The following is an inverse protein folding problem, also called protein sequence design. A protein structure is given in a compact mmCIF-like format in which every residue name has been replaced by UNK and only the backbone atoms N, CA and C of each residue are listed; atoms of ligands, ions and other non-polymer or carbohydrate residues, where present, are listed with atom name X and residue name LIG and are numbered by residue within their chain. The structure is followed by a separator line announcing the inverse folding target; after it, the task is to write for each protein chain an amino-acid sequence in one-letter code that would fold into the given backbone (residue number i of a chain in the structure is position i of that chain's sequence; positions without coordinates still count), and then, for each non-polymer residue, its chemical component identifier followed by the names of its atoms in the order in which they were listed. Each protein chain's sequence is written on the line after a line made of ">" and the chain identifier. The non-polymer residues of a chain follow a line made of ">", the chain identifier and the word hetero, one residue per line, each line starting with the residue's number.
data_IF_453268514953
#
_entry.id   IF_453268514953
#
_cell.length_a   1.000
_cell.length_b   1.000
_cell.length_c   1.000
_cell.angle_alpha   90.00
_cell.angle_beta   90.00
_cell.angle_gamma   90.00
#
_symmetry.space_group_name_H-M   'P 1'
#
loop_
_entity.id
_entity.type
_entity.pdbx_description
1 polymer ?
#
# COMPACT_ATOMS: atom_id res chain seq x y z
N UNK A 1 2.83 -27.76 72.42
CA UNK A 1 2.65 -28.73 70.90
C UNK A 1 2.72 -27.08 70.32
N UNK A 2 3.95 -27.54 69.06
CA UNK A 2 4.46 -26.24 68.37
C UNK A 2 3.53 -25.05 67.58
N UNK A 3 3.97 -23.86 67.01
CA UNK A 3 5.51 -23.54 66.20
C UNK A 3 5.45 -22.21 66.00
N UNK A 4 6.40 -21.20 66.53
CA UNK A 4 5.94 -19.73 65.24
C UNK A 4 6.43 -20.21 63.99
N UNK A 5 5.76 -19.74 63.27
CA UNK A 5 5.97 -18.96 61.65
C UNK A 5 5.88 -17.69 61.82
N UNK A 6 7.01 -17.14 61.42
CA UNK A 6 7.27 -15.49 61.07
C UNK A 6 6.77 -15.76 59.58
N UNK A 7 6.44 -14.88 59.14
CA UNK A 7 6.22 -14.50 57.51
C UNK A 7 6.79 -12.86 57.39
N UNK A 8 7.71 -11.93 57.29
CA UNK A 8 8.11 -11.03 57.03
C UNK A 8 7.44 -10.72 55.45
N UNK A 9 6.91 -9.46 55.37
CA UNK A 9 6.00 -8.37 54.36
C UNK A 9 6.53 -8.37 52.49
N UNK A 10 6.30 -8.23 51.89
CA UNK A 10 6.94 -7.43 50.80
C UNK A 10 5.94 -6.11 50.91
N UNK A 11 7.16 -4.66 50.88
CA UNK A 11 7.04 -3.51 50.39
C UNK A 11 5.97 -3.25 49.41
N UNK A 12 5.35 -2.59 48.77
CA UNK A 12 4.70 -1.90 47.96
C UNK A 12 5.99 -2.41 46.74
N UNK A 13 5.77 -3.29 45.97
CA UNK A 13 6.99 -3.36 44.88
C UNK A 13 7.46 -2.39 43.92
N UNK A 14 8.19 -1.44 43.79
CA UNK A 14 8.98 -0.87 42.53
C UNK A 14 8.08 -0.61 41.44
N UNK A 15 8.08 0.87 41.50
CA UNK A 15 7.98 1.88 40.56
C UNK A 15 9.27 1.75 39.66
N UNK A 16 9.15 0.34 39.52
CA UNK A 16 10.57 0.23 38.14
C UNK A 16 9.17 -0.44 36.86
N UNK A 17 8.41 1.03 36.62
CA UNK A 17 7.59 0.99 35.20
C UNK A 17 8.67 1.93 34.36
N UNK A 18 9.80 1.38 34.88
CA UNK A 18 10.89 2.60 33.82
C UNK A 18 11.21 2.24 32.41
N UNK A 19 9.61 2.40 31.60
CA UNK A 19 10.22 2.92 30.29
C UNK A 19 10.00 1.57 29.39
N UNK A 20 8.88 0.77 29.79
CA UNK A 20 8.60 0.16 28.25
C UNK A 20 8.26 1.47 27.11
N UNK A 21 9.00 2.06 27.12
CA UNK A 21 8.82 2.34 25.68
C UNK A 21 8.39 1.83 24.76
N UNK A 22 6.61 1.13 24.46
CA UNK A 22 6.05 0.67 23.65
C UNK A 22 6.16 1.65 22.29
N UNK A 23 7.14 1.15 21.71
CA UNK A 23 7.73 2.25 20.48
C UNK A 23 6.67 2.75 19.42
N UNK A 24 6.14 4.15 19.63
CA UNK A 24 5.18 4.76 19.45
C UNK A 24 4.54 3.95 17.94
N UNK A 25 4.03 3.37 17.45
CA UNK A 25 3.61 2.56 16.45
C UNK A 25 3.48 3.60 15.52
N UNK A 26 2.52 4.79 15.77
CA UNK A 26 2.39 5.51 14.46
C UNK A 26 3.81 6.31 13.91
N UNK A 27 5.07 6.88 15.20
CA UNK A 27 6.59 6.96 14.76
C UNK A 27 6.87 6.21 13.59
N UNK A 28 6.10 4.71 13.21
CA UNK A 28 6.70 3.73 12.33
C UNK A 28 6.04 3.97 11.00
N UNK A 29 4.90 5.12 10.54
CA UNK A 29 4.07 4.70 9.87
C UNK A 29 4.58 5.10 8.56
N UNK A 30 5.76 6.00 8.93
CA UNK A 30 6.48 6.67 7.31
C UNK A 30 7.30 5.53 6.74
N UNK A 31 8.14 5.34 7.56
CA UNK A 31 9.20 4.21 6.82
C UNK A 31 8.71 2.95 6.45
N UNK A 32 7.79 2.13 7.42
CA UNK A 32 6.70 0.88 6.62
C UNK A 32 6.13 1.34 5.42
N UNK A 33 5.38 2.33 5.65
CA UNK A 33 4.95 2.91 4.22
C UNK A 33 5.64 2.58 2.75
N UNK A 34 6.78 3.66 3.16
CA UNK A 34 8.10 3.11 2.05
C UNK A 34 8.40 1.91 1.59
N UNK A 35 8.73 1.36 2.79
CA UNK A 35 8.96 0.01 2.23
C UNK A 35 7.98 -1.18 1.84
N UNK A 36 6.67 -1.11 1.73
CA UNK A 36 5.70 -1.30 1.56
C UNK A 36 5.45 -0.80 0.10
N UNK A 37 5.30 0.55 -0.37
CA UNK A 37 5.25 0.87 -1.42
C UNK A 37 6.69 0.45 -2.27
N UNK A 38 7.68 0.53 -1.83
CA UNK A 38 9.00 -0.16 -2.75
C UNK A 38 8.61 -1.50 -2.79
N UNK A 39 8.29 -2.50 -2.04
CA UNK A 39 7.67 -3.52 -2.82
C UNK A 39 6.95 -4.03 -3.66
N UNK A 40 5.84 -3.25 -3.59
CA UNK A 40 4.62 -3.04 -4.53
C UNK A 40 5.69 -2.54 -6.16
N UNK A 41 6.37 -1.57 -5.78
CA UNK A 41 7.28 -1.59 -6.81
C UNK A 41 7.78 -2.10 -7.85
N UNK A 42 8.35 -3.11 -7.17
CA UNK A 42 9.07 -4.31 -7.24
C UNK A 42 8.47 -5.19 -8.15
N UNK A 43 7.42 -5.50 -7.51
CA UNK A 43 6.32 -6.61 -7.54
C UNK A 43 5.66 -5.98 -9.04
N UNK A 44 5.51 -4.77 -9.43
CA UNK A 44 4.69 -4.21 -10.17
C UNK A 44 5.83 -4.12 -11.46
N UNK A 45 6.89 -3.75 -11.48
CA UNK A 45 7.97 -3.91 -12.76
C UNK A 45 8.20 -5.60 -13.20
N UNK A 46 7.89 -6.63 -12.28
CA UNK A 46 7.95 -7.77 -12.47
C UNK A 46 7.18 -8.19 -13.31
N UNK A 47 5.56 -7.74 -13.15
CA UNK A 47 4.29 -8.24 -13.44
C UNK A 47 4.65 -7.39 -14.91
N UNK A 48 5.07 -5.81 -15.30
CA UNK A 48 5.06 -5.03 -16.73
C UNK A 48 5.92 -6.10 -17.77
N UNK A 49 6.81 -6.54 -16.92
CA UNK A 49 7.73 -7.41 -17.85
C UNK A 49 7.37 -8.43 -18.21
N UNK A 50 6.88 -9.20 -17.45
CA UNK A 50 6.62 -10.91 -17.38
C UNK A 50 5.41 -10.91 -18.57
N UNK A 51 4.35 -9.85 -17.67
CA UNK A 51 3.19 -10.01 -18.69
C UNK A 51 2.57 -9.59 -19.87
N UNK A 52 2.65 -10.50 -21.25
CA UNK A 52 1.97 -9.90 -22.43
C UNK A 52 1.18 -9.15 -22.33
N UNK A 53 0.08 -9.28 -21.69
CA UNK A 53 -0.95 -8.40 -21.88
C UNK A 53 -0.43 -6.73 -21.16
N UNK A 54 0.19 -6.66 -20.37
CA UNK A 54 0.98 -5.29 -20.07
C UNK A 54 1.83 -5.06 -21.07
N UNK A 55 2.56 -5.67 -21.60
CA UNK A 55 3.78 -5.25 -22.79
C UNK A 55 3.30 -4.04 -23.87
N UNK A 56 1.89 -4.17 -23.96
CA UNK A 56 1.64 -3.52 -25.04
C UNK A 56 1.03 -1.80 -24.29
N UNK A 57 1.21 -2.00 -23.00
CA UNK A 57 1.08 -0.72 -22.53
C UNK A 57 1.88 -0.32 -21.55
N UNK A 58 3.52 -0.91 -22.10
CA UNK A 58 4.16 -0.62 -20.47
C UNK A 58 4.32 0.84 -20.77
N UNK A 59 4.48 1.46 -21.70
CA UNK A 59 4.88 3.42 -21.75
C UNK A 59 3.45 4.04 -21.22
N UNK A 60 2.36 3.46 -20.80
CA UNK A 60 1.24 3.91 -19.95
C UNK A 60 1.17 3.70 -18.36
N UNK A 61 2.34 2.46 -18.12
CA UNK A 61 2.62 2.19 -16.56
C UNK A 61 3.57 3.23 -16.21
N UNK A 62 4.73 3.55 -17.43
CA UNK A 62 5.88 4.48 -16.92
C UNK A 62 5.57 6.00 -17.05
N UNK A 63 4.47 6.40 -17.93
CA UNK A 63 4.27 7.76 -17.90
C UNK A 63 3.35 8.18 -16.90
N UNK A 64 2.79 6.98 -16.20
CA UNK A 64 1.55 7.40 -14.77
C UNK A 64 2.73 6.70 -13.75
N UNK A 65 3.53 6.00 -13.29
CA UNK A 65 4.32 5.60 -12.49
C UNK A 65 4.64 6.14 -11.11
N UNK A 66 4.85 7.59 -11.28
CA UNK A 66 4.92 8.41 -9.90
C UNK A 66 3.46 8.26 -9.28
N UNK A 67 2.60 8.72 -10.00
CA UNK A 67 1.12 9.03 -9.68
C UNK A 67 0.89 7.33 -9.38
N UNK A 68 1.23 6.37 -9.86
CA UNK A 68 0.69 4.53 -9.27
C UNK A 68 1.15 4.88 -8.00
N UNK A 69 2.64 4.79 -7.48
CA UNK A 69 3.24 5.00 -6.54
C UNK A 69 2.62 6.16 -5.15
N UNK A 70 2.56 7.28 -5.41
CA UNK A 70 1.82 8.60 -4.78
C UNK A 70 0.43 7.42 -4.21
N UNK A 71 -0.80 7.24 -4.74
CA UNK A 71 -1.86 6.72 -4.72
C UNK A 71 -1.57 5.59 -4.13
N UNK A 72 -0.86 4.44 -3.99
CA UNK A 72 -0.18 3.50 -3.21
C UNK A 72 0.43 3.45 -2.11
N UNK A 73 0.99 4.71 -1.86
CA UNK A 73 1.75 5.49 -1.12
C UNK A 73 0.32 5.98 -0.21
N UNK A 74 -0.82 6.49 -0.66
CA UNK A 74 -1.56 7.37 0.12
C UNK A 74 -2.16 6.34 1.19
N UNK A 75 -2.83 5.42 0.52
CA UNK A 75 -3.96 3.95 0.66
C UNK A 75 -2.95 3.58 1.85
N UNK A 76 -1.69 3.01 1.55
CA UNK A 76 -1.05 2.23 2.28
C UNK A 76 -0.82 3.36 3.83
N UNK A 77 -0.63 4.06 3.78
CA UNK A 77 -0.58 5.07 4.98
C UNK A 77 -1.58 5.60 5.98
N UNK A 78 -2.69 5.52 4.79
CA UNK A 78 -4.08 5.70 5.20
C UNK A 78 -4.84 4.59 5.97
N UNK A 79 -4.13 3.41 5.64
CA UNK A 79 -4.28 2.22 6.05
C UNK A 79 -4.15 1.91 7.72
N UNK A 80 -2.70 2.37 7.21
CA UNK A 80 -1.69 1.80 8.81
C UNK A 80 -2.27 3.27 9.86
N UNK A 81 -2.81 4.19 8.98
CA UNK A 81 -2.66 5.00 10.77
C UNK A 81 -4.61 4.91 11.13
N UNK A 82 -5.23 3.99 9.79
CA UNK A 82 -6.84 3.67 10.81
C UNK A 82 -6.54 2.22 11.41
N UNK A 83 -5.37 1.43 11.37
CA UNK A 83 -5.10 0.44 12.01
C UNK A 83 -4.82 0.86 13.66
N UNK A 84 -3.55 1.47 13.46
CA UNK A 84 -2.81 2.08 14.37
C UNK A 84 -4.06 2.30 15.69
N UNK A 85 -4.86 3.50 14.91
CA UNK A 85 -5.63 4.07 15.62
C UNK A 85 -6.96 2.90 16.64
N UNK A 86 -7.44 2.41 15.92
CA UNK A 86 -8.54 1.06 16.20
C UNK A 86 -7.59 0.32 16.91
N UNK A 87 -6.39 -0.31 17.16
CA UNK A 87 -5.37 -1.17 17.55
C UNK A 87 -5.53 -0.52 19.10
N UNK A 88 -4.78 1.03 18.86
CA UNK A 88 -5.28 1.62 20.99
C UNK A 88 -6.32 1.61 21.15
N UNK A 89 -7.54 1.94 20.66
CA UNK A 89 -8.51 2.06 21.08
C UNK A 89 -9.45 0.58 21.52
N UNK A 90 -8.84 -0.82 21.05
CA UNK A 90 -9.03 -1.95 21.17
C UNK A 90 -8.11 -2.25 22.35
N UNK A 91 -7.25 -1.96 22.27
CA UNK A 91 -5.92 -2.68 23.68
C UNK A 91 -5.27 -3.46 23.03
N UNK A 92 -5.14 -3.67 21.48
CA UNK A 92 -4.30 -4.18 21.05
C UNK A 92 -2.82 -4.25 21.14
N UNK A 93 -2.18 -5.55 21.18
CA UNK A 93 -0.35 -5.11 20.72
C UNK A 93 0.00 -6.09 20.38
N UNK A 94 -0.44 -6.99 19.27
CA UNK A 94 0.20 -7.81 18.68
C UNK A 94 0.52 -7.65 17.14
N UNK A 95 1.04 -8.14 16.52
CA UNK A 95 1.72 -8.03 14.91
C UNK A 95 2.71 -7.23 14.50
N UNK A 96 3.48 -7.30 13.77
CA UNK A 96 4.14 -6.18 13.02
C UNK A 96 3.67 -5.37 12.06
N UNK A 97 4.19 -4.25 12.21
CA UNK A 97 3.58 -3.50 10.81
C UNK A 97 4.25 -4.00 9.93
N UNK A 98 5.79 -4.37 9.89
CA UNK A 98 6.66 -4.97 8.63
C UNK A 98 5.67 -6.05 8.11
N UNK A 99 4.83 -6.75 8.41
CA UNK A 99 3.96 -8.13 8.15
C UNK A 99 2.89 -7.33 7.19
N UNK A 100 3.05 -6.37 6.91
CA UNK A 100 1.43 -5.23 5.95
C UNK A 100 2.56 -5.33 4.33
N UNK A 101 1.87 -5.57 3.59
CA UNK A 101 1.82 -5.72 2.45
C UNK A 101 1.02 -5.09 1.37
N UNK A 102 1.19 -4.45 0.43
CA UNK A 102 0.17 -4.04 -0.59
C UNK A 102 -0.18 -4.82 -1.85
N UNK A 103 -0.90 -4.99 -2.16
CA UNK A 103 -1.52 -6.36 -3.03
C UNK A 103 -2.74 -5.97 -4.30
N UNK A 104 -2.70 -5.56 -5.09
CA UNK A 104 -3.30 -5.72 -6.00
C UNK A 104 -3.59 -7.07 -6.74
N UNK A 105 -4.58 -7.59 -7.01
CA UNK A 105 -5.02 -8.52 -7.83
C UNK A 105 -4.97 -8.92 -9.12
N UNK A 106 -5.77 -8.08 -9.66
CA UNK A 106 -5.66 -7.58 -11.10
C UNK A 106 -5.56 -6.04 -11.29
N UNK A 107 -5.02 -6.00 -12.56
CA UNK A 107 -4.48 -4.30 -12.98
C UNK A 107 -4.56 -4.42 -14.66
N UNK A 108 -5.46 -3.16 -14.76
CA UNK A 108 -5.74 -2.80 -16.43
C UNK A 108 -5.25 -1.80 -16.88
N UNK A 109 -5.56 -1.86 -18.23
CA UNK A 109 -5.86 0.08 -18.67
C UNK A 109 -6.70 0.07 -19.67
N UNK A 110 -7.55 1.01 -19.22
CA UNK A 110 -8.74 1.01 -20.41
C UNK A 110 -8.28 1.84 -21.56
N UNK A 111 -9.50 2.12 -21.68
CA UNK A 111 -10.10 3.04 -23.28
C UNK A 111 -9.40 4.12 -23.15
N UNK A 112 -9.43 4.90 -21.99
CA UNK A 112 -9.81 6.59 -21.49
C UNK A 112 -7.94 6.40 -21.11
N UNK A 113 -7.17 4.99 -20.91
CA UNK A 113 -5.57 5.13 -20.52
C UNK A 113 -5.55 4.93 -19.41
N UNK A 114 -6.25 4.83 -18.51
CA UNK A 114 -6.53 5.10 -17.13
C UNK A 114 -5.99 3.70 -16.31
N UNK A 115 -5.06 3.75 -15.29
CA UNK A 115 -4.90 2.46 -14.89
C UNK A 115 -5.80 1.71 -13.85
N UNK A 116 -5.99 0.81 -13.51
CA UNK A 116 -7.37 0.23 -12.31
C UNK A 116 -6.40 -0.72 -12.06
N UNK A 117 -5.81 -0.06 -10.49
CA UNK A 117 -5.89 -1.34 -9.63
C UNK A 117 -6.71 -2.27 -9.01
N UNK A 118 -7.53 -2.98 -9.30
CA UNK A 118 -8.72 -3.62 -8.65
C UNK A 118 -8.17 -4.62 -7.62
N UNK A 119 -9.11 -4.68 -6.69
CA UNK A 119 -8.99 -5.55 -5.29
C UNK A 119 -7.81 -5.56 -4.77
N UNK A 120 -7.01 -3.90 -5.04
CA UNK A 120 -5.86 -3.39 -3.85
C UNK A 120 -6.41 -3.69 -2.79
N UNK A 121 -4.99 -3.86 -1.88
CA UNK A 121 -5.53 -4.29 -0.72
C UNK A 121 -4.21 -4.11 0.39
N UNK A 122 -4.19 -3.62 1.62
CA UNK A 122 -2.97 -3.46 2.50
C UNK A 122 -3.93 -4.06 3.66
N UNK A 123 -2.86 -5.14 3.77
CA UNK A 123 -3.41 -6.53 4.81
C UNK A 123 -1.67 -6.59 5.03
N UNK A 124 -1.60 -6.99 5.86
CA UNK A 124 -0.64 -7.88 7.08
C UNK A 124 -1.60 -9.00 8.41
N UNK A 125 -1.00 -9.88 8.51
CA UNK A 125 -1.40 -11.34 9.40
C UNK A 125 -1.20 -10.69 10.59
N UNK A 126 -2.68 -10.89 11.38
CA UNK A 126 -2.60 -9.80 13.50
C UNK A 126 -2.42 -8.33 13.12
N UNK A 127 -2.17 -7.69 11.88
CA UNK A 127 -2.18 -6.34 11.97
C UNK A 127 -3.36 -5.86 11.54
N UNK A 128 -4.12 -6.06 10.16
CA UNK A 128 -5.28 -5.67 9.92
C UNK A 128 -6.83 -6.60 10.18
N UNK A 129 -7.24 -6.57 11.25
CA UNK A 129 -8.13 -7.20 11.89
C UNK A 129 -9.30 -7.83 10.64
N UNK A 130 -9.01 -7.28 9.64
CA UNK A 130 -9.53 -7.58 8.22
C UNK A 130 -9.22 -6.86 7.20
N UNK A 131 -9.06 -8.23 5.75
CA UNK A 131 -8.77 -7.71 4.52
C UNK A 131 -9.86 -6.64 4.22
N UNK A 132 -9.76 -5.51 4.00
CA UNK A 132 -10.39 -4.29 3.28
C UNK A 132 -9.90 -4.19 1.74
N UNK A 133 -10.57 -4.52 0.78
CA UNK A 133 -10.38 -4.21 -0.96
C UNK A 133 -10.66 -2.72 -1.22
N UNK A 134 -10.16 -2.23 -1.98
CA UNK A 134 -10.77 -1.14 -2.91
C UNK A 134 -10.45 -0.52 -3.96
N UNK A 135 -10.76 -0.32 -5.22
CA UNK A 135 -9.83 0.48 -6.32
C UNK A 135 -9.04 1.44 -6.55
N UNK A 136 -8.34 1.34 -6.74
CA UNK A 136 -7.37 2.75 -7.26
C UNK A 136 -7.40 2.70 -8.75
N UNK A 137 -7.98 3.84 -8.99
CA UNK A 137 -7.98 4.39 -10.63
C UNK A 137 -7.17 5.71 -10.71
N UNK A 138 -5.98 5.30 -11.85
CA UNK A 138 -5.06 6.35 -11.87
C UNK A 138 -5.28 7.02 -13.33
N UNK A 139 -5.27 7.82 -13.12
CA UNK A 139 -5.00 8.72 -14.36
C UNK A 139 -3.65 8.92 -14.88
N UNK A 140 -3.47 8.97 -16.14
CA UNK A 140 -1.93 8.70 -16.94
C UNK A 140 -1.57 10.14 -17.59
N UNK A 141 -2.89 11.43 -18.23
CA UNK A 141 -2.76 12.23 -18.57
C UNK A 141 -2.60 11.92 -20.12
N UNK A 142 -2.26 10.86 -20.26
CA UNK A 142 -2.29 10.13 -21.92
C UNK A 142 -3.66 10.43 -22.80
N UNK A 143 -3.50 10.32 -23.64
CA UNK A 143 -4.91 10.56 -24.94
C UNK A 143 -5.39 9.36 -25.10
N UNK A 144 -6.57 8.69 -25.12
CA UNK A 144 -7.11 7.22 -25.55
C UNK A 144 -6.39 7.16 -27.04
N UNK A 145 -5.77 6.08 -27.26
CA UNK A 145 -5.34 5.48 -28.47
C UNK A 145 -6.24 5.16 -30.20
N UNK A 146 -6.92 6.04 -30.06
CA UNK A 146 -7.88 6.70 -31.19
C UNK A 146 -8.03 7.76 -31.84
N UNK A 147 -7.35 8.07 -32.85
CA UNK A 147 -7.35 8.87 -33.90
C UNK A 147 -6.33 9.36 -34.60
N UNK A 148 -5.33 9.21 -34.32
CA UNK A 148 -4.00 10.12 -34.76
C UNK A 148 -3.68 9.43 -36.50
N UNK A 149 -4.65 8.19 -36.76
CA UNK A 149 -4.07 7.33 -38.06
C UNK A 149 -4.28 8.49 -39.49
N UNK A 150 -5.58 9.16 -39.47
CA UNK A 150 -5.85 10.11 -40.25
C UNK A 150 -5.57 11.60 -40.76
N UNK A 151 -4.42 11.99 -40.98
CA UNK A 151 -4.09 12.57 -41.86
C UNK A 151 -2.24 12.41 -42.49
N UNK A 152 -2.58 12.12 -43.80
CA UNK A 152 -2.19 12.86 -44.69
C UNK A 152 -2.25 11.27 -46.06
N UNK A 153 -3.13 11.81 -46.72
CA UNK A 153 -3.37 11.14 -48.04
C UNK A 153 -4.50 12.27 -48.68
N UNK A 154 -4.01 13.28 -48.66
CA UNK A 154 -4.53 14.36 -50.03
C UNK A 154 -3.88 15.52 -50.14
N UNK A 155 -2.76 14.98 -51.40
CA UNK A 155 -2.03 16.01 -51.77
C UNK A 155 -2.04 15.37 -53.41
N UNK A 156 -2.86 15.70 -54.33
CA UNK A 156 -2.59 16.27 -55.47
C UNK A 156 -4.03 15.71 -56.51
N UNK A 157 -5.17 16.31 -56.36
CA UNK A 157 -5.86 16.76 -57.18
C UNK A 157 -6.01 18.23 -57.52
N UNK A 158 -5.85 18.56 -58.37
CA UNK A 158 -5.82 19.94 -59.03
C UNK A 158 -4.76 20.71 -59.23
N UNK A 159 -3.70 21.26 -60.29
CA UNK A 159 -3.91 22.33 -61.62
C UNK A 159 -4.43 21.86 -62.66
N UNK A 160 -4.92 22.74 -63.18
CA UNK A 160 -5.34 23.05 -64.65
C UNK A 160 -4.89 22.63 -65.64
#
# INVERSE_FOLDING_TARGET
>A
MSSADQQTSPAPSSLDDAHQTVLDESSLIATVAEDIVNDFNRTLENNIKRNKGFKGHEHVFDSARESILTAVEDEVTKSLKSQVASRQEEGRTGGSMYDVSAIATQIGVDDDMRIHLLDFSVYGKGWSGKQTCTTLEIDTGLAPEGDSQKKEEEVEEQVV
#
